data_IF_586333731294
#
_entry.id   IF_586333731294
#
_cell.length_a   1.000
_cell.length_b   1.000
_cell.length_c   1.000
_cell.angle_alpha   90.00
_cell.angle_beta   90.00
_cell.angle_gamma   90.00
#
_symmetry.space_group_name_H-M   'P 1'
#
loop_
_entity.id
_entity.type
_entity.pdbx_description
1 polymer ?
#
# COMPACT_ATOMS: atom_id res chain seq x y z
N UNK A 1 -11.96 7.14 -17.82
CA UNK A 1 -10.65 6.30 -16.90
C UNK A 1 -11.53 5.96 -16.21
N UNK A 2 -11.17 4.49 -15.59
CA UNK A 2 -11.39 4.10 -14.18
C UNK A 2 -10.57 4.48 -13.23
N UNK A 3 -10.68 5.20 -11.82
CA UNK A 3 -9.75 4.94 -11.15
C UNK A 3 -8.88 3.80 -10.56
N UNK A 4 -7.53 3.97 -10.31
CA UNK A 4 -6.85 2.85 -10.14
C UNK A 4 -6.42 2.94 -8.84
N UNK A 5 -6.50 1.47 -7.97
CA UNK A 5 -6.40 0.87 -6.38
C UNK A 5 -5.35 0.05 -6.39
N UNK A 6 -4.67 0.27 -5.72
CA UNK A 6 -4.15 -1.09 -4.97
C UNK A 6 -4.61 -1.54 -3.65
N UNK A 7 -4.24 -2.36 -3.30
CA UNK A 7 -4.57 -3.49 -2.32
C UNK A 7 -3.23 -3.76 -1.69
N UNK A 8 -3.06 -4.00 -0.81
CA UNK A 8 -2.00 -4.31 -0.33
C UNK A 8 -2.01 -5.23 1.13
N UNK A 9 -2.08 -6.23 1.13
CA UNK A 9 -2.66 -7.19 2.45
C UNK A 9 -0.95 -7.59 2.79
N UNK A 10 -0.19 -7.43 4.29
CA UNK A 10 0.83 -7.82 4.52
C UNK A 10 0.74 -8.09 6.22
N UNK A 11 1.51 -8.37 6.67
CA UNK A 11 2.01 -9.02 8.18
C UNK A 11 3.16 -8.07 8.57
N UNK A 12 2.74 -7.71 9.53
CA UNK A 12 3.68 -6.53 10.23
C UNK A 12 4.14 -7.45 11.71
N UNK A 13 5.85 -7.09 11.55
CA UNK A 13 6.17 -7.42 12.94
C UNK A 13 5.81 -6.40 14.41
N UNK A 14 6.16 -4.76 13.93
CA UNK A 14 5.24 -4.30 14.66
C UNK A 14 4.57 -3.36 13.65
N UNK A 15 3.51 -2.97 14.14
CA UNK A 15 2.67 -1.96 13.50
C UNK A 15 3.30 -0.83 13.71
N UNK A 16 3.53 -0.30 15.41
CA UNK A 16 4.15 0.80 15.42
C UNK A 16 5.72 0.96 14.63
N UNK A 17 6.49 0.22 14.11
CA UNK A 17 7.90 0.27 13.37
C UNK A 17 7.13 0.76 12.73
N UNK A 18 6.58 -0.06 11.59
CA UNK A 18 6.63 -0.18 10.03
C UNK A 18 5.84 1.18 9.59
N UNK A 19 4.86 1.80 10.74
CA UNK A 19 4.15 2.68 10.92
C UNK A 19 5.34 3.77 10.15
N UNK A 20 5.98 4.06 10.98
CA UNK A 20 7.49 5.26 11.18
C UNK A 20 7.77 5.39 9.70
N UNK A 21 7.81 4.06 9.40
CA UNK A 21 8.55 3.67 7.56
C UNK A 21 7.75 4.07 6.91
N UNK A 22 6.50 3.80 6.88
CA UNK A 22 5.56 4.43 5.99
C UNK A 22 5.38 5.69 5.59
N UNK A 23 5.62 6.29 7.02
CA UNK A 23 5.29 7.94 7.12
C UNK A 23 6.58 8.27 6.32
N UNK A 24 7.55 7.51 7.06
CA UNK A 24 8.68 8.35 6.52
C UNK A 24 8.76 8.27 4.91
N UNK A 25 8.11 7.64 3.90
CA UNK A 25 8.09 7.16 2.34
C UNK A 25 6.74 7.80 2.12
N UNK A 26 6.14 8.69 2.68
CA UNK A 26 4.65 9.44 2.08
C UNK A 26 5.68 10.16 0.88
N UNK A 27 6.71 10.62 0.92
CA UNK A 27 7.16 11.97 -0.16
C UNK A 27 7.35 11.22 -1.39
N UNK A 28 8.18 9.94 -1.05
CA UNK A 28 8.06 8.91 -2.44
C UNK A 28 6.54 8.63 -2.89
N UNK A 29 6.36 7.75 -1.85
CA UNK A 29 4.77 7.95 -2.82
C UNK A 29 4.17 8.41 -3.73
N UNK A 30 3.90 9.66 -2.82
CA UNK A 30 3.03 10.65 -3.55
C UNK A 30 3.76 11.32 -5.09
N UNK A 31 5.22 11.26 -5.08
CA UNK A 31 5.81 11.73 -6.36
C UNK A 31 5.69 10.32 -7.03
N UNK A 32 5.69 8.84 -6.79
CA UNK A 32 5.33 8.01 -7.98
C UNK A 32 3.94 7.99 -8.01
N UNK A 33 2.76 8.53 -7.61
CA UNK A 33 2.19 8.69 -8.24
C UNK A 33 0.99 8.30 -7.48
N UNK A 34 0.84 8.16 -5.98
CA UNK A 34 0.08 7.83 -4.85
C UNK A 34 -0.85 8.73 -4.73
N UNK A 35 -2.06 8.88 -4.65
CA UNK A 35 -3.46 10.16 -4.36
C UNK A 35 -3.44 10.07 -3.12
N UNK A 36 -4.05 9.00 -2.51
CA UNK A 36 -4.85 8.91 -1.59
C UNK A 36 -4.27 7.51 -0.96
N UNK A 37 -4.65 6.94 0.25
CA UNK A 37 -5.05 5.85 0.69
C UNK A 37 -5.56 5.91 2.53
N UNK A 38 -5.77 4.71 2.47
CA UNK A 38 -6.28 3.98 3.98
C UNK A 38 -5.86 2.70 4.06
N UNK A 39 -4.93 3.21 5.53
CA UNK A 39 -4.75 1.97 6.25
C UNK A 39 -6.13 1.17 7.01
N UNK A 40 -5.86 0.01 7.33
CA UNK A 40 -6.74 -0.62 7.72
C UNK A 40 -6.05 -1.87 8.40
N UNK A 41 -6.66 -2.48 9.43
CA UNK A 41 -6.32 -3.74 10.34
C UNK A 41 -7.41 -4.81 10.40
N UNK A 42 -6.92 -5.88 9.79
CA UNK A 42 -7.73 -7.28 10.10
C UNK A 42 -8.10 -7.31 11.92
N UNK A 43 -9.60 -7.24 12.09
CA UNK A 43 -10.18 -7.42 13.31
C UNK A 43 -9.40 -8.75 14.10
N UNK A 44 -9.46 -9.64 13.61
CA UNK A 44 -8.68 -10.82 14.26
C UNK A 44 -7.69 -11.12 14.19
N UNK A 45 -6.63 -10.20 13.81
CA UNK A 45 -4.81 -10.32 13.75
C UNK A 45 -4.44 -8.80 13.54
N UNK A 46 -4.02 -8.21 14.87
CA UNK A 46 -3.44 -7.15 14.93
C UNK A 46 -1.71 -6.62 13.97
N UNK A 47 -1.68 -7.65 13.61
CA UNK A 47 -0.49 -7.70 13.00
C UNK A 47 -0.75 -7.58 11.01
N UNK A 48 -1.97 -7.89 10.53
CA UNK A 48 -2.23 -7.99 9.56
C UNK A 48 -2.90 -6.57 9.03
N UNK A 49 -1.98 -5.87 8.40
CA UNK A 49 -2.44 -4.34 8.13
C UNK A 49 -2.36 -4.13 6.38
N UNK A 50 -3.62 -3.72 5.92
CA UNK A 50 -3.89 -3.71 4.76
C UNK A 50 -3.98 -2.03 4.29
N UNK A 51 -3.19 -1.84 3.55
CA UNK A 51 -2.75 -0.53 2.75
C UNK A 51 -3.73 -0.35 1.41
N UNK A 52 -4.78 0.19 1.31
CA UNK A 52 -5.44 0.43 0.31
C UNK A 52 -5.49 1.91 -0.36
N UNK A 53 -5.24 2.13 -1.38
CA UNK A 53 -4.54 3.13 -1.97
C UNK A 53 -4.96 3.58 -3.57
N UNK A 54 -5.44 4.86 -3.69
CA UNK A 54 -5.41 4.91 -5.30
C UNK A 54 -4.31 5.56 -5.88
N UNK A 55 -4.28 5.51 -7.18
CA UNK A 55 -2.65 5.85 -7.83
C UNK A 55 -3.53 6.57 -9.38
N UNK A 56 -2.61 7.72 -9.39
CA UNK A 56 -2.54 8.12 -10.92
C UNK A 56 -3.04 6.93 -12.39
N UNK A 57 -2.18 5.95 -11.73
CA UNK A 57 -2.34 4.71 -12.88
C UNK A 57 -2.50 3.53 -12.08
N UNK A 58 -1.99 2.43 -12.84
CA UNK A 58 -2.06 1.24 -12.09
C UNK A 58 -0.44 0.74 -12.85
N UNK A 59 0.42 1.20 -14.08
CA UNK A 59 1.49 1.29 -14.15
C UNK A 59 2.09 2.12 -13.06
N UNK A 60 2.24 3.32 -12.54
CA UNK A 60 3.20 4.21 -11.89
C UNK A 60 3.19 3.11 -10.62
N UNK A 61 1.36 2.64 -10.11
CA UNK A 61 2.12 1.55 -9.20
C UNK A 61 2.71 0.50 -9.04
N UNK A 62 3.27 -0.29 -10.20
CA UNK A 62 3.79 -1.38 -10.51
C UNK A 62 4.94 -0.77 -10.19
N UNK A 63 5.63 0.17 -10.98
CA UNK A 63 6.77 0.49 -11.09
C UNK A 63 7.41 1.00 -9.58
N UNK A 64 6.47 1.18 -8.88
CA UNK A 64 6.93 1.87 -7.68
C UNK A 64 7.13 0.67 -6.71
N UNK A 65 6.21 -0.66 -6.64
CA UNK A 65 6.15 -1.21 -5.73
C UNK A 65 6.39 -2.38 -6.14
N UNK A 66 7.34 -2.61 -7.21
CA UNK A 66 8.08 -3.57 -7.76
C UNK A 66 9.49 -3.10 -7.87
N UNK A 67 10.00 -1.51 -7.58
CA UNK A 67 11.34 -1.14 -7.67
C UNK A 67 12.21 -1.96 -6.26
N UNK A 68 13.62 -2.17 -7.11
CA UNK A 68 14.64 -3.15 -5.91
C UNK A 68 14.37 -1.75 -4.51
N UNK A 69 14.47 -1.12 -4.79
CA UNK A 69 14.19 0.74 -3.38
C UNK A 69 13.32 0.10 -2.90
N UNK A 70 11.84 -0.16 -3.05
CA UNK A 70 10.66 -0.62 -2.56
C UNK A 70 10.69 -2.11 -1.89
N UNK A 71 11.65 -2.51 -2.44
CA UNK A 71 11.47 -4.38 -1.68
C UNK A 71 12.68 -3.80 -0.33
N UNK A 72 13.62 -3.30 -0.39
CA UNK A 72 14.57 -2.87 0.78
C UNK A 72 13.99 -2.14 1.87
N UNK A 73 12.74 -1.00 1.17
CA UNK A 73 12.33 -0.49 2.49
C UNK A 73 11.62 -1.48 3.17
N UNK A 74 10.76 -2.27 2.40
CA UNK A 74 9.65 -3.36 2.55
C UNK A 74 10.46 -4.08 3.91
N UNK A 75 11.50 -4.93 3.90
CA UNK A 75 12.45 -5.50 4.43
C UNK A 75 12.76 -4.52 6.10
N UNK A 76 13.56 -3.73 5.54
CA UNK A 76 13.35 -2.95 7.19
C UNK A 76 12.69 -1.97 7.33
N UNK A 77 11.30 -2.38 7.29
CA UNK A 77 9.82 -2.42 7.58
C UNK A 77 9.12 -3.60 8.47
N UNK A 78 10.17 -4.07 8.46
CA UNK A 78 9.54 -5.80 9.10
C UNK A 78 8.12 -6.13 7.95
N UNK A 79 7.82 -6.19 7.05
CA UNK A 79 6.92 -6.50 6.59
C UNK A 79 7.42 -7.98 5.79
N UNK A 80 6.22 -8.79 5.93
CA UNK A 80 6.49 -10.08 5.63
C UNK A 80 4.99 -10.33 4.85
N UNK A 81 5.63 -11.47 3.70
CA UNK A 81 4.80 -12.05 2.59
C UNK A 81 3.47 -10.92 2.36
N UNK A 82 3.75 -10.04 1.66
CA UNK A 82 3.24 -8.58 1.02
C UNK A 82 2.15 -9.32 0.03
N UNK A 83 1.07 -9.10 -0.39
CA UNK A 83 0.41 -9.30 -1.12
C UNK A 83 -0.16 -8.35 -2.00
N UNK A 84 0.00 -8.05 -2.80
CA UNK A 84 -0.51 -6.82 -4.14
C UNK A 84 -1.41 -7.55 -5.02
N UNK A 85 -2.69 -6.48 -5.25
CA UNK A 85 -3.95 -6.45 -5.80
C UNK A 85 -3.92 -5.40 -6.35
N UNK A 86 -3.92 -5.28 -7.35
CA UNK A 86 -3.81 -3.98 -8.38
C UNK A 86 -5.36 -4.01 -9.54
N UNK A 87 -6.33 -2.62 -8.76
CA UNK A 87 -7.92 -3.21 -9.24
C UNK A 87 -8.20 -1.33 -10.08
N UNK A 88 -9.19 -2.44 -11.32
CA UNK A 88 -10.06 -1.12 -11.35
C UNK A 88 -11.13 -0.97 -10.89
N UNK A 89 -11.55 0.42 -10.49
CA UNK A 89 -12.93 0.90 -10.03
C UNK A 89 -14.26 0.44 -10.80
N UNK A 90 -14.74 -0.52 -10.81
CA UNK A 90 -15.61 -0.22 -11.71
C UNK A 90 -17.43 0.67 -11.27
N UNK A 91 -17.22 0.67 -10.21
CA UNK A 91 -18.56 1.70 -9.71
C UNK A 91 -18.12 2.14 -8.16
N UNK A 92 -18.69 3.25 -7.52
CA UNK A 92 -18.49 3.59 -6.36
C UNK A 92 -20.20 4.08 -6.46
N UNK A 93 -20.88 3.32 -4.84
CA UNK A 93 -22.17 3.99 -4.71
C UNK A 93 -22.41 4.04 -3.23
N UNK A 94 -23.26 4.65 -2.86
CA UNK A 94 -23.48 4.87 -1.58
C UNK A 94 -25.07 4.26 -1.70
N UNK A 95 -25.53 3.13 -0.01
CA UNK A 95 -27.04 2.79 -0.14
C UNK A 95 -27.74 3.84 0.67
#
# INVERSE_FOLDING_TARGET
MPQAYVLIIHEVKSYQAWKIVFDGAAGIRKKAGEISYQLLREESDPNNVVHFSRWSSLDNARQFFESPELVEIRKQAGVNAPRFIYLNELELGEL
#
